data_IF_504708100786
#
_entry.id   IF_504708100786
#
_cell.length_a   1.000
_cell.length_b   1.000
_cell.length_c   1.000
_cell.angle_alpha   90.00
_cell.angle_beta   90.00
_cell.angle_gamma   90.00
#
_symmetry.space_group_name_H-M   'P 1'
#
loop_
_entity.id
_entity.type
_entity.pdbx_description
1 polymer ?
#
# COMPACT_ATOMS: atom_id res chain seq x y z
N UNK A 1 -4.92 5.61 26.70
CA UNK A 1 -3.66 6.16 26.20
C UNK A 1 -3.30 6.05 24.72
N UNK A 2 -2.46 7.55 24.67
CA UNK A 2 -2.29 7.19 23.14
C UNK A 2 -1.48 5.57 22.47
N UNK A 3 -2.03 5.75 21.20
CA UNK A 3 -1.00 4.38 20.61
C UNK A 3 0.03 4.81 19.87
N UNK A 4 1.09 4.30 20.42
CA UNK A 4 2.61 4.61 19.79
C UNK A 4 2.85 4.02 18.51
N UNK A 5 3.05 4.78 17.48
CA UNK A 5 3.07 4.76 16.00
C UNK A 5 4.64 5.30 15.68
N UNK A 6 5.41 4.37 14.77
CA UNK A 6 6.67 4.82 14.30
C UNK A 6 6.66 6.07 13.07
N UNK A 7 7.12 7.19 12.93
CA UNK A 7 6.74 7.72 11.39
C UNK A 7 8.64 7.84 11.50
N UNK A 8 8.51 7.40 10.07
CA UNK A 8 9.73 7.80 9.24
C UNK A 8 9.63 9.22 8.17
N UNK A 9 10.17 10.68 8.71
CA UNK A 9 9.69 12.01 8.33
C UNK A 9 10.19 12.13 7.04
N UNK A 10 9.09 12.71 6.49
CA UNK A 10 9.52 13.87 5.10
C UNK A 10 8.71 15.05 4.81
N UNK A 11 8.64 15.19 3.98
CA UNK A 11 7.96 16.86 3.52
C UNK A 11 6.70 17.12 4.12
N UNK A 12 5.36 15.36 4.07
CA UNK A 12 4.34 16.06 4.12
C UNK A 12 4.12 14.97 5.29
N UNK A 13 4.65 14.17 5.99
CA UNK A 13 4.71 14.00 7.41
C UNK A 13 4.05 14.87 8.08
N UNK A 14 4.14 15.62 7.98
CA UNK A 14 3.95 17.16 9.11
C UNK A 14 3.20 17.54 8.58
N UNK A 15 1.84 17.08 7.63
CA UNK A 15 0.92 17.70 7.29
C UNK A 15 -0.16 16.38 8.34
N UNK A 16 -0.06 15.33 8.61
CA UNK A 16 -0.58 14.09 9.35
C UNK A 16 -0.46 14.53 10.54
N UNK A 17 0.78 15.17 11.06
CA UNK A 17 1.07 15.63 12.46
C UNK A 17 -0.11 16.47 13.01
N UNK A 18 0.34 17.54 12.11
CA UNK A 18 -1.16 18.22 12.31
C UNK A 18 -2.40 18.19 12.41
N UNK A 19 -2.64 17.68 11.38
CA UNK A 19 -4.29 17.29 10.99
C UNK A 19 -4.35 16.17 12.62
N UNK A 20 -3.29 15.18 12.80
CA UNK A 20 -3.96 14.46 13.89
C UNK A 20 -3.76 15.28 15.33
N UNK A 21 -3.30 16.46 15.72
CA UNK A 21 -3.48 16.85 16.71
C UNK A 21 -4.47 17.84 16.69
N UNK A 22 -4.55 18.54 15.51
CA UNK A 22 -6.27 19.42 15.27
C UNK A 22 -7.18 18.65 15.80
N UNK A 23 -7.60 17.31 14.98
CA UNK A 23 -8.64 16.25 15.85
C UNK A 23 -8.09 15.55 17.19
N UNK A 24 -7.44 15.89 17.95
CA UNK A 24 -7.26 15.12 19.04
C UNK A 24 -6.74 13.60 18.74
N UNK A 25 -6.25 13.35 17.83
CA UNK A 25 -6.00 11.52 17.92
C UNK A 25 -5.47 11.31 18.94
N UNK A 26 -5.97 10.05 19.68
CA UNK A 26 -5.34 9.49 20.71
C UNK A 26 -3.87 8.59 20.24
N UNK A 27 -3.36 9.49 19.27
CA UNK A 27 -1.58 8.91 18.71
C UNK A 27 -0.78 9.68 19.69
N UNK A 28 0.46 8.84 19.71
CA UNK A 28 1.67 9.21 19.87
C UNK A 28 3.04 9.14 18.49
N UNK A 29 3.54 9.60 18.20
CA UNK A 29 4.37 9.70 16.62
C UNK A 29 5.50 9.63 17.39
N UNK A 30 6.87 8.32 17.38
CA UNK A 30 7.76 8.38 17.72
C UNK A 30 8.46 8.70 16.06
N UNK A 31 8.89 10.25 16.28
CA UNK A 31 9.48 10.45 14.65
C UNK A 31 11.35 10.27 15.04
N UNK A 32 11.22 9.83 13.25
CA UNK A 32 12.88 9.89 12.93
C UNK A 32 13.21 10.38 11.60
N UNK A 33 14.04 10.99 11.36
CA UNK A 33 14.74 11.85 10.87
C UNK A 33 15.86 10.57 9.82
N UNK A 34 15.90 9.79 8.48
CA UNK A 34 16.58 9.56 7.68
C UNK A 34 17.17 10.21 6.95
N UNK A 35 18.57 10.78 7.06
CA UNK A 35 19.41 11.28 5.92
C UNK A 35 20.55 10.73 5.32
N UNK A 36 20.56 10.94 4.18
CA UNK A 36 21.60 10.74 2.96
C UNK A 36 22.05 9.31 2.41
N UNK A 37 22.64 8.89 2.25
CA UNK A 37 22.94 8.01 1.11
C UNK A 37 22.13 6.10 1.77
N UNK A 38 21.98 5.89 2.95
CA UNK A 38 21.08 5.17 3.76
C UNK A 38 19.68 5.47 3.53
N UNK A 39 18.95 5.93 2.50
CA UNK A 39 17.72 6.01 2.28
C UNK A 39 17.20 4.43 1.64
N UNK A 40 18.38 3.49 1.41
CA UNK A 40 18.20 2.48 0.64
C UNK A 40 17.79 1.10 2.05
N UNK A 41 18.29 1.83 3.48
CA UNK A 41 18.22 0.95 4.54
C UNK A 41 17.35 1.46 6.10
N UNK A 42 16.83 0.76 6.58
CA UNK A 42 16.41 0.95 7.91
C UNK A 42 17.48 1.63 8.70
N UNK A 43 17.78 2.16 9.74
CA UNK A 43 19.01 1.87 10.66
C UNK A 43 18.14 0.62 11.58
N UNK A 44 18.66 -0.09 12.23
CA UNK A 44 18.39 -0.99 13.67
C UNK A 44 17.69 -0.31 14.46
N UNK A 45 18.01 0.78 14.59
CA UNK A 45 16.84 2.30 15.94
C UNK A 45 15.66 2.27 15.09
N UNK A 46 15.24 2.55 13.97
CA UNK A 46 13.84 2.59 13.39
C UNK A 46 13.24 0.99 13.28
N UNK A 47 13.73 -0.05 13.00
CA UNK A 47 13.51 -1.19 13.05
C UNK A 47 13.07 -1.65 14.70
N UNK A 48 13.95 -1.42 15.54
CA UNK A 48 13.52 -1.57 16.82
C UNK A 48 12.20 -0.51 17.44
N UNK A 49 12.20 0.27 16.78
CA UNK A 49 10.89 1.35 17.18
C UNK A 49 9.73 0.43 16.34
N UNK A 50 9.84 0.15 15.23
CA UNK A 50 8.80 -0.29 14.56
C UNK A 50 8.04 -2.05 15.60
N UNK A 51 9.16 -2.53 15.55
CA UNK A 51 9.19 -3.95 16.80
C UNK A 51 8.24 -3.80 17.57
N UNK A 52 8.54 -2.49 18.38
CA UNK A 52 7.89 -2.14 19.59
C UNK A 52 6.84 -1.21 19.33
N UNK A 53 5.97 -0.85 18.55
CA UNK A 53 5.17 -0.30 18.26
C UNK A 53 4.40 -0.79 17.78
N UNK A 54 4.43 -1.58 16.17
CA UNK A 54 4.34 -2.46 15.57
C UNK A 54 3.39 -1.88 14.23
N UNK A 55 3.24 -0.72 14.81
CA UNK A 55 2.59 0.36 13.79
C UNK A 55 3.98 1.55 12.76
N UNK A 56 3.78 1.59 11.75
CA UNK A 56 4.83 2.97 11.32
C UNK A 56 3.86 3.51 10.13
N UNK A 57 4.57 4.70 10.20
CA UNK A 57 3.65 6.16 8.95
C UNK A 57 5.30 5.91 8.23
N UNK A 58 5.33 5.71 7.52
CA UNK A 58 6.34 6.14 6.13
C UNK A 58 6.18 6.94 5.25
N UNK A 59 6.80 8.31 5.19
CA UNK A 59 6.44 9.68 4.63
C UNK A 59 6.95 9.33 3.46
N UNK A 60 8.33 8.28 3.22
CA UNK A 60 8.70 8.56 1.96
C UNK A 60 8.42 8.08 0.82
N UNK A 61 8.20 9.34 -0.19
CA UNK A 61 7.68 8.83 -1.55
C UNK A 61 8.32 8.14 -2.63
N UNK A 62 9.00 7.96 -2.79
CA UNK A 62 10.22 7.62 -4.01
C UNK A 62 10.91 6.21 -3.58
N UNK A 63 11.14 6.08 -2.11
CA UNK A 63 11.90 4.93 -1.66
C UNK A 63 10.90 4.03 -0.93
N UNK A 64 10.00 3.01 -1.65
CA UNK A 64 9.07 2.26 -0.64
C UNK A 64 10.08 1.42 -0.04
N UNK A 65 9.59 1.02 0.95
CA UNK A 65 10.62 0.58 2.10
C UNK A 65 11.24 -1.13 1.52
N UNK A 66 12.61 -0.66 1.78
CA UNK A 66 13.67 -1.44 0.73
C UNK A 66 13.44 -2.83 1.10
N UNK A 67 13.84 -3.97 0.25
CA UNK A 67 13.12 -5.46 0.24
C UNK A 67 14.07 -5.89 1.84
N UNK A 68 15.01 -5.27 2.02
CA UNK A 68 15.59 -5.73 3.79
C UNK A 68 14.37 -5.67 4.64
N UNK A 69 14.25 -4.06 4.48
CA UNK A 69 13.20 -4.07 6.36
C UNK A 69 11.70 -4.95 5.88
N UNK A 70 11.54 -5.30 4.33
CA UNK A 70 10.43 -6.09 4.32
C UNK A 70 10.61 -7.89 4.80
N UNK A 71 11.94 -7.98 4.21
CA UNK A 71 12.42 -9.52 4.76
C UNK A 71 12.41 -9.36 6.42
N UNK A 72 12.89 -8.52 7.44
CA UNK A 72 13.21 -8.41 8.48
C UNK A 72 11.84 -8.43 9.48
N UNK A 73 10.60 -7.75 8.34
CA UNK A 73 9.63 -7.16 9.52
C UNK A 73 8.52 -8.16 9.20
N UNK A 74 8.85 -9.73 7.86
CA UNK A 74 7.76 -10.40 7.28
C UNK A 74 6.86 -9.49 6.69
N UNK A 75 6.82 -8.13 6.07
CA UNK A 75 5.53 -7.95 5.42
C UNK A 75 5.21 -8.59 4.35
N UNK A 76 4.63 -9.65 4.12
CA UNK A 76 4.32 -10.38 3.16
C UNK A 76 3.03 -9.68 2.15
N UNK A 77 2.64 -8.83 2.78
CA UNK A 77 1.02 -8.51 1.92
C UNK A 77 0.97 -6.98 1.97
N UNK A 78 1.69 -6.48 0.80
CA UNK A 78 1.17 -5.15 0.32
C UNK A 78 0.28 -5.11 -0.37
N UNK A 79 -0.82 -4.15 0.30
CA UNK A 79 -2.15 -3.23 -0.04
C UNK A 79 -2.13 -2.00 -0.69
N UNK A 80 -2.98 -1.90 -1.55
CA UNK A 80 -3.42 -0.21 -2.29
C UNK A 80 -4.37 -0.63 -2.61
N UNK A 81 -5.52 0.41 -1.98
CA UNK A 81 -6.56 1.01 -1.88
C UNK A 81 -7.05 1.73 -3.32
N UNK A 82 -7.58 2.04 -4.22
CA UNK A 82 -7.44 2.85 -5.20
C UNK A 82 -9.38 3.00 -5.76
N UNK A 83 -9.53 4.12 -5.48
CA UNK A 83 -10.80 5.02 -5.71
C UNK A 83 -10.70 6.09 -6.33
N UNK A 84 -12.22 6.31 -7.57
CA UNK A 84 -12.18 7.44 -8.05
C UNK A 84 -12.62 8.65 -6.68
N UNK A 85 -12.09 10.17 -6.35
CA UNK A 85 -12.51 11.13 -5.69
C UNK A 85 -13.45 12.13 -6.80
N UNK A 86 -14.67 12.67 -5.75
CA UNK A 86 -15.72 13.47 -6.65
C UNK A 86 -14.52 14.80 -6.83
N UNK A 87 -14.96 15.60 -7.66
CA UNK A 87 -14.01 16.81 -7.88
C UNK A 87 -11.87 16.64 -8.35
N UNK A 88 -11.68 15.26 -8.75
CA UNK A 88 -10.74 15.02 -9.28
C UNK A 88 -10.91 14.28 -10.61
N UNK A 89 -10.86 14.99 -11.72
CA UNK A 89 -11.15 14.18 -13.13
C UNK A 89 -9.88 13.25 -13.16
N UNK A 90 -10.48 12.05 -13.84
CA UNK A 90 -9.41 10.79 -14.02
C UNK A 90 -10.64 10.13 -15.17
N UNK A 91 -9.40 9.46 -15.64
CA UNK A 91 -10.15 9.03 -17.39
C UNK A 91 -10.64 7.76 -17.04
N UNK A 92 -11.56 7.06 -15.99
CA UNK A 92 -12.30 6.34 -16.03
C UNK A 92 -12.97 6.65 -14.07
N UNK A 93 -14.29 6.75 -14.13
CA UNK A 93 -15.03 6.95 -13.32
C UNK A 93 -15.61 5.59 -12.60
N UNK A 94 -16.31 5.51 -11.30
CA UNK A 94 -16.60 4.62 -10.35
C UNK A 94 -16.28 3.77 -9.98
N UNK A 95 -14.45 3.37 -10.26
CA UNK A 95 -13.77 2.81 -9.83
C UNK A 95 -13.40 3.25 -7.96
N UNK A 96 -13.55 1.51 -7.38
CA UNK A 96 -13.48 1.02 -6.40
C UNK A 96 -12.43 -0.30 -6.44
N UNK A 97 -11.43 -0.59 -5.92
CA UNK A 97 -10.84 -1.53 -6.44
C UNK A 97 -9.43 -1.79 -5.19
N UNK A 98 -9.27 -2.51 -4.94
CA UNK A 98 -7.87 -3.07 -3.74
C UNK A 98 -7.63 -4.00 -4.77
N UNK A 99 -6.25 -3.42 -4.67
CA UNK A 99 -4.67 -4.85 -5.36
C UNK A 99 -4.34 -4.91 -3.83
N UNK A 100 -3.86 -6.14 -3.63
CA UNK A 100 -3.26 -6.91 -2.81
C UNK A 100 -2.19 -7.63 -3.50
N UNK A 101 -0.74 -7.49 -2.89
CA UNK A 101 -0.01 -8.54 -3.32
C UNK A 101 1.09 -8.87 -2.99
N UNK A 102 1.71 -10.29 -2.85
CA UNK A 102 2.65 -10.79 -1.94
C UNK A 102 3.92 -9.42 -2.67
N UNK A 103 4.69 -10.03 -1.38
CA UNK A 103 5.92 -9.15 -1.27
C UNK A 103 6.58 -9.40 -0.45
N UNK A 104 7.07 -10.29 0.03
CA UNK A 104 8.29 -11.20 0.41
C UNK A 104 9.15 -11.91 -0.81
N UNK A 105 8.03 -12.62 -1.97
CA UNK A 105 9.02 -13.27 -3.09
C UNK A 105 9.04 -12.48 -3.94
N UNK A 106 9.49 -13.57 -5.24
CA UNK A 106 9.31 -12.96 -6.52
C UNK A 106 10.73 -12.28 -6.69
N UNK A 107 10.25 -11.39 -7.21
CA UNK A 107 11.70 -10.39 -8.01
C UNK A 107 12.77 -9.64 -6.60
N UNK A 108 11.75 -10.06 -5.41
CA UNK A 108 13.27 -9.69 -4.32
C UNK A 108 13.50 -11.39 -3.34
N UNK A 109 13.50 -12.26 -3.66
CA UNK A 109 13.99 -13.41 -4.01
C UNK A 109 15.39 -14.14 -4.52
N UNK A 110 15.79 -13.55 -5.93
CA UNK A 110 16.78 -13.66 -6.70
C UNK A 110 18.36 -14.16 -6.02
N UNK A 111 18.78 -15.00 -5.98
CA UNK A 111 19.91 -15.52 -5.76
C UNK A 111 20.70 -15.48 -7.20
N UNK A 112 21.85 -14.67 -6.81
CA UNK A 112 22.61 -15.00 -8.53
C UNK A 112 23.95 -15.34 -8.15
N UNK A 113 24.67 -16.46 -8.49
CA UNK A 113 25.75 -16.48 -8.39
C UNK A 113 26.84 -16.88 -9.92
N UNK A 114 27.83 -16.67 -9.65
CA UNK A 114 28.73 -17.33 -10.47
C UNK A 114 29.18 -18.56 -11.30
N UNK A 115 28.55 -19.53 -11.82
CA UNK A 115 28.80 -20.80 -11.72
C UNK A 115 30.17 -21.38 -12.72
N UNK A 116 30.97 -20.35 -13.48
CA UNK A 116 31.89 -20.81 -14.01
C UNK A 116 32.25 -19.03 -14.75
N UNK A 117 33.91 -19.27 -14.21
CA UNK A 117 34.08 -17.22 -15.30
C UNK A 117 33.54 -16.95 -16.36
N UNK A 118 32.66 -15.92 -16.16
CA UNK A 118 31.31 -15.26 -17.28
C UNK A 118 29.90 -16.09 -17.06
N UNK A 119 29.73 -16.96 -16.41
CA UNK A 119 28.27 -17.47 -16.13
C UNK A 119 27.91 -17.20 -14.95
N UNK A 120 26.70 -16.13 -15.16
CA UNK A 120 25.74 -15.88 -14.04
C UNK A 120 24.80 -17.14 -14.59
N UNK A 121 24.56 -17.84 -13.14
CA UNK A 121 22.65 -17.78 -12.80
C UNK A 121 22.50 -17.42 -12.08
N UNK A 122 21.01 -17.16 -12.23
CA UNK A 122 20.19 -16.19 -11.09
C UNK A 122 19.02 -17.06 -11.30
N UNK A 123 18.65 -17.91 -10.34
CA UNK A 123 17.33 -18.39 -9.32
C UNK A 123 16.53 -17.82 -8.36
N UNK A 124 15.51 -17.53 -9.00
CA UNK A 124 14.11 -17.37 -8.01
C UNK A 124 13.07 -17.72 -7.37
N UNK A 125 13.23 -18.14 -6.39
CA UNK A 125 11.65 -18.45 -5.84
C UNK A 125 10.61 -17.28 -5.78
N UNK A 126 10.11 -17.95 -7.28
CA UNK A 126 8.95 -17.13 -7.20
C UNK A 126 7.54 -17.36 -6.63
N UNK A 127 7.17 -18.32 -6.26
CA UNK A 127 6.17 -18.67 -5.68
C UNK A 127 6.32 -19.97 -4.16
N UNK A 128 6.05 -20.35 -3.08
CA UNK A 128 5.80 -21.33 -2.37
C UNK A 128 4.06 -21.00 -1.89
N UNK A 129 3.97 -22.74 -1.44
CA UNK A 129 2.34 -22.60 -0.97
C UNK A 129 2.14 -22.27 0.40
N UNK A 130 3.19 -21.85 1.47
CA UNK A 130 3.12 -21.78 1.85
C UNK A 130 2.45 -19.93 2.12
N UNK A 131 3.91 -18.86 1.32
CA UNK A 131 3.13 -17.73 0.86
C UNK A 131 1.87 -16.86 0.24
N UNK A 132 1.97 -18.10 -0.97
CA UNK A 132 0.35 -18.79 -1.45
C UNK A 132 -0.71 -18.60 -0.27
N UNK A 133 -0.71 -19.07 0.69
CA UNK A 133 -1.98 -19.43 1.34
C UNK A 133 -2.03 -17.99 2.12
N UNK A 134 -0.64 -17.57 2.33
CA UNK A 134 -0.89 -16.43 3.81
C UNK A 134 -1.58 -15.16 3.03
N UNK A 135 -1.06 -15.05 1.19
CA UNK A 135 -1.83 -13.98 1.08
C UNK A 135 -2.86 -14.07 0.54
N UNK A 136 -3.89 -15.39 0.01
CA UNK A 136 -4.65 -15.53 -0.02
C UNK A 136 -5.98 -15.40 0.59
N UNK A 137 -5.19 -16.29 2.21
CA UNK A 137 -5.89 -16.06 3.07
C UNK A 137 -5.88 -14.16 3.81
N UNK A 138 -5.24 -13.60 3.29
CA UNK A 138 -5.06 -11.79 3.60
C UNK A 138 -6.11 -11.34 2.52
N UNK A 139 -6.19 -11.73 1.83
CA UNK A 139 -6.97 -10.98 0.52
C UNK A 139 -8.40 -11.42 0.83
N UNK A 140 -8.54 -12.75 1.29
CA UNK A 140 -10.42 -12.91 1.54
C UNK A 140 -11.09 -12.43 2.89
N UNK A 141 -9.63 -12.52 4.00
CA UNK A 141 -10.28 -11.87 5.06
C UNK A 141 -10.72 -10.05 4.99
N UNK A 142 -9.47 -9.79 4.77
CA UNK A 142 -9.61 -8.45 3.92
C UNK A 142 -10.99 -8.02 3.22
N UNK A 143 -11.52 -8.76 2.40
CA UNK A 143 -12.73 -8.52 1.45
C UNK A 143 -13.77 -8.64 2.75
N UNK A 144 -14.03 -9.32 3.83
CA UNK A 144 -14.75 -9.60 4.05
C UNK A 144 -15.37 -9.04 5.37
N UNK A 145 -13.94 -8.29 6.29
CA UNK A 145 -14.19 -7.34 6.76
C UNK A 145 -14.31 -5.95 6.64
N UNK A 146 -14.11 -5.69 5.31
CA UNK A 146 -14.43 -4.52 3.87
C UNK A 146 -15.65 -4.48 3.49
N UNK A 147 -16.18 -5.66 3.30
CA UNK A 147 -17.73 -5.79 3.03
C UNK A 147 -17.60 -6.38 1.26
N UNK A 148 -16.24 -6.12 1.10
CA UNK A 148 -15.93 -6.21 -0.93
C UNK A 148 -17.00 -7.72 -0.96
N UNK A 149 -17.41 -8.07 -2.11
CA UNK A 149 -18.47 -8.93 -2.61
C UNK A 149 -17.28 -9.98 -3.73
N UNK A 150 -16.31 -9.76 -4.13
CA UNK A 150 -15.46 -10.33 -5.08
C UNK A 150 -14.21 -10.00 -4.84
N UNK A 151 -12.97 -10.97 -4.97
CA UNK A 151 -11.81 -11.58 -4.89
C UNK A 151 -11.49 -12.05 -6.75
N UNK A 152 -10.76 -11.69 -7.48
CA UNK A 152 -10.14 -11.86 -8.09
C UNK A 152 -8.78 -11.81 -8.10
N UNK A 153 -8.21 -13.22 -8.45
CA UNK A 153 -6.20 -13.83 -8.84
C UNK A 153 -6.21 -13.20 -9.96
N UNK A 154 -5.21 -12.86 -9.66
CA UNK A 154 -4.27 -12.63 -10.83
C UNK A 154 -3.07 -13.04 -11.33
N UNK A 155 -2.98 -14.03 -12.24
CA UNK A 155 -1.44 -14.72 -12.15
C UNK A 155 -0.92 -14.90 -13.64
N UNK A 156 0.05 -15.26 -13.40
CA UNK A 156 1.26 -15.22 -15.28
C UNK A 156 0.89 -16.15 -15.72
N UNK A 157 -0.42 -16.31 -16.52
CA UNK A 157 -0.45 -17.67 -17.33
C UNK A 157 0.40 -17.41 -18.62
N UNK A 158 1.52 -17.88 -18.28
CA UNK A 158 3.11 -17.74 -19.47
C UNK A 158 3.22 -18.90 -19.98
N UNK A 159 3.98 -19.43 -20.64
CA UNK A 159 4.43 -20.63 -21.43
C UNK A 159 5.50 -21.50 -19.98
N UNK A 160 5.98 -20.74 -19.24
CA UNK A 160 7.04 -21.21 -18.11
C UNK A 160 6.30 -21.14 -16.68
N UNK A 161 5.60 -20.55 -16.40
CA UNK A 161 5.44 -20.35 -15.32
C UNK A 161 4.39 -21.11 -14.51
N UNK A 162 3.85 -22.43 -15.11
CA UNK A 162 2.79 -23.22 -14.80
C UNK A 162 2.38 -23.49 -13.41
N UNK A 163 3.86 -23.94 -13.21
CA UNK A 163 3.48 -25.10 -11.61
C UNK A 163 3.68 -23.71 -10.55
N UNK A 164 4.47 -22.47 -10.68
CA UNK A 164 4.85 -21.92 -9.58
C UNK A 164 2.78 -20.62 -9.66
N UNK A 165 2.17 -20.63 -10.81
CA UNK A 165 0.90 -19.89 -10.72
C UNK A 165 0.07 -21.36 -9.99
N UNK A 166 0.35 -22.63 -10.47
CA UNK A 166 -1.14 -23.07 -10.18
C UNK A 166 -0.81 -23.54 -8.79
N UNK A 167 0.11 -23.67 -7.70
CA UNK A 167 0.48 -23.22 -6.69
C UNK A 167 -0.75 -22.05 -5.60
N UNK A 168 -0.51 -20.92 -6.71
CA UNK A 168 -0.88 -19.46 -6.10
C UNK A 168 -2.35 -19.75 -6.01
N UNK A 169 -3.00 -20.22 -7.39
CA UNK A 169 -4.00 -20.58 -7.91
C UNK A 169 -5.08 -21.49 -7.47
N UNK A 170 -4.84 -23.08 -6.69
CA UNK A 170 -4.70 -24.01 -5.62
C UNK A 170 -5.14 -23.39 -4.20
N UNK A 171 -4.18 -22.26 -3.86
CA UNK A 171 -4.26 -21.66 -2.62
C UNK A 171 -5.68 -20.70 -2.78
N UNK A 172 -5.26 -19.78 -3.70
CA UNK A 172 -6.90 -19.20 -3.44
C UNK A 172 -8.02 -19.63 -3.83
N UNK A 173 -8.28 -21.05 -4.41
CA UNK A 173 -9.60 -21.69 -4.42
C UNK A 173 -9.59 -22.46 -3.38
N UNK A 174 -8.77 -23.06 -2.75
CA UNK A 174 -8.93 -23.10 -0.94
C UNK A 174 -9.37 -22.74 -0.20
N UNK A 175 -8.87 -21.36 -0.74
CA UNK A 175 -9.43 -20.19 0.66
C UNK A 175 -11.03 -19.93 0.09
N UNK A 176 -10.97 -19.67 -1.19
CA UNK A 176 -12.14 -19.26 -1.29
C UNK A 176 -13.59 -20.28 -1.08
N UNK A 177 -13.01 -21.93 -0.99
CA UNK A 177 -14.08 -22.35 -0.09
C UNK A 177 -14.63 -22.57 1.04
N UNK A 178 -13.64 -21.02 1.91
CA UNK A 178 -14.21 -21.18 3.45
C UNK A 178 -14.74 -19.87 3.16
N UNK A 179 -15.08 -19.00 2.09
CA UNK A 179 -15.33 -17.36 2.21
C UNK A 179 -16.70 -17.71 0.60
N UNK A 180 -18.08 -18.55 1.03
CA UNK A 180 -18.83 -19.07 -0.10
C UNK A 180 -19.75 -17.52 -0.29
N UNK A 181 -19.70 -16.33 0.74
CA UNK A 181 -20.57 -15.22 0.01
C UNK A 181 -19.35 -14.42 -0.48
N UNK A 182 -18.49 -14.76 -1.04
CA UNK A 182 -17.33 -14.04 -1.94
C UNK A 182 -17.17 -14.27 -3.31
N UNK A 183 -17.39 -13.74 -3.95
CA UNK A 183 -16.98 -14.44 -5.74
C UNK A 183 -16.02 -14.43 -5.65
N UNK A 184 -15.30 -15.45 -6.25
CA UNK A 184 -13.94 -16.05 -7.01
C UNK A 184 -13.38 -15.85 -8.16
N UNK A 185 -12.81 -15.12 -8.47
CA UNK A 185 -12.51 -15.23 -10.52
C UNK A 185 -10.97 -15.34 -10.27
N UNK A 186 -10.76 -15.64 -11.87
CA UNK A 186 -9.37 -15.78 -11.60
C UNK A 186 -9.17 -15.07 -12.92
N UNK A 187 -8.27 -14.26 -13.57
CA UNK A 187 -7.62 -13.62 -14.96
C UNK A 187 -5.82 -13.70 -14.99
N UNK A 188 -6.04 -14.00 -15.99
CA UNK A 188 -4.63 -14.14 -16.26
C UNK A 188 -4.20 -12.54 -16.77
N UNK A 189 -2.56 -11.83 -16.20
CA UNK A 189 -2.08 -11.03 -16.32
C UNK A 189 -2.12 -10.53 -17.79
N UNK A 190 -2.30 -11.10 -18.75
CA UNK A 190 -1.94 -10.59 -20.32
C UNK A 190 -3.39 -10.01 -20.28
N UNK A 191 -4.42 -10.87 -19.77
CA UNK A 191 -5.73 -9.95 -20.24
C UNK A 191 -6.29 -8.73 -19.54
N UNK A 192 -4.93 -8.26 -18.70
CA UNK A 192 -5.07 -7.04 -18.20
C UNK A 192 -4.60 -6.22 -18.95
N UNK A 193 -4.14 -6.68 -20.13
CA UNK A 193 -3.22 -5.68 -21.14
C UNK A 193 -4.29 -4.41 -21.70
N UNK A 194 -5.53 -4.75 -22.03
CA UNK A 194 -6.48 -3.68 -22.06
C UNK A 194 -6.36 -2.65 -21.22
N UNK A 195 -6.06 -2.41 -19.77
CA UNK A 195 -6.20 -1.65 -18.96
C UNK A 195 -4.45 -1.05 -19.23
N UNK A 196 -3.53 -1.84 -19.72
CA UNK A 196 -1.98 -1.52 -20.00
C UNK A 196 -1.31 -0.76 -20.98
N UNK A 197 -2.25 -0.94 -21.61
CA UNK A 197 -2.40 0.28 -23.43
C UNK A 197 -1.82 1.59 -23.13
N UNK A 198 -1.78 1.76 -21.83
CA UNK A 198 -2.13 3.38 -21.97
C UNK A 198 -0.91 3.69 -20.59
N UNK A 199 -0.24 2.99 -19.96
CA UNK A 199 0.73 3.04 -19.50
C UNK A 199 1.70 2.19 -20.19
N UNK A 200 2.72 2.95 -20.42
CA UNK A 200 4.60 2.98 -20.59
C UNK A 200 5.17 2.14 -19.33
N UNK A 201 4.27 1.75 -18.25
CA UNK A 201 4.91 1.48 -16.99
C UNK A 201 5.24 -0.64 -17.03
N UNK A 202 5.92 -1.10 -16.94
CA UNK A 202 5.65 -2.56 -16.92
C UNK A 202 4.99 -3.28 -15.61
N UNK A 203 4.80 -2.27 -14.63
CA UNK A 203 4.17 -3.03 -13.25
C UNK A 203 3.09 -2.82 -13.48
N UNK A 204 2.37 -3.31 -12.51
CA UNK A 204 0.55 -3.78 -12.45
C UNK A 204 0.19 -2.39 -11.64
N UNK A 205 1.27 -1.93 -10.72
CA UNK A 205 0.78 -0.54 -9.49
C UNK A 205 0.57 0.32 -10.88
N UNK A 206 1.86 0.97 -11.61
CA UNK A 206 1.51 2.14 -12.49
C UNK A 206 0.52 2.47 -13.56
N UNK A 207 -0.27 0.95 -13.35
CA UNK A 207 -1.81 1.03 -14.09
C UNK A 207 -2.98 1.37 -13.70
N UNK A 208 -2.58 0.56 -12.17
CA UNK A 208 -3.58 0.79 -10.92
C UNK A 208 -3.89 2.64 -10.78
N UNK A 209 -2.52 3.05 -10.27
CA UNK A 209 -2.16 4.48 -10.14
C UNK A 209 -2.46 5.26 -10.90
N UNK A 210 -2.68 5.21 -12.34
CA UNK A 210 -3.00 5.64 -13.51
C UNK A 210 -4.79 5.85 -13.82
N UNK A 211 -5.64 4.90 -12.73
CA UNK A 211 -6.81 4.98 -13.04
C UNK A 211 -7.70 5.53 -12.08
N UNK A 212 -6.73 5.69 -11.11
CA UNK A 212 -7.64 5.80 -9.49
C UNK A 212 -7.17 7.31 -9.43
N UNK A 213 -7.82 8.34 -9.03
CA UNK A 213 -7.29 9.62 -8.51
C UNK A 213 -7.01 9.76 -7.33
N UNK A 214 -7.30 8.55 -6.09
CA UNK A 214 -7.31 8.51 -5.13
C UNK A 214 -6.48 7.39 -4.71
N UNK A 215 -5.28 7.11 -3.88
CA UNK A 215 -4.67 6.12 -3.41
C UNK A 215 -4.17 6.28 -2.13
N UNK A 216 -4.56 5.06 -1.33
CA UNK A 216 -4.13 4.74 0.01
C UNK A 216 -3.17 3.22 0.03
N UNK A 217 -2.20 3.08 0.92
CA UNK A 217 -1.38 2.03 1.15
C UNK A 217 -0.57 1.43 2.12
N UNK A 218 -0.03 0.63 2.04
CA UNK A 218 0.68 -0.23 3.12
C UNK A 218 1.26 -1.62 2.62
N UNK A 219 1.84 -1.90 3.54
CA UNK A 219 2.47 -3.38 3.40
C UNK A 219 2.56 -3.44 5.06
N UNK A 220 1.75 -5.50 5.41
CA UNK A 220 1.27 -5.79 6.30
C UNK A 220 1.98 -7.26 6.69
N UNK A 221 2.13 -7.19 8.11
CA UNK A 221 2.80 -8.66 8.16
C UNK A 221 1.64 -9.30 9.43
N UNK A 222 2.21 -10.05 9.96
CA UNK A 222 1.30 -10.87 11.06
C UNK A 222 1.42 -10.02 12.49
N UNK A 223 2.52 -9.32 12.76
CA UNK A 223 2.81 -8.49 13.77
C UNK A 223 3.25 -7.28 13.55
N UNK A 224 3.01 -6.53 12.51
CA UNK A 224 3.66 -5.54 11.97
C UNK A 224 2.88 -4.43 10.60
N UNK A 225 2.73 -3.25 11.20
CA UNK A 225 1.85 -2.91 9.57
C UNK A 225 2.52 -1.54 9.48
N UNK A 226 3.05 -1.25 8.38
CA UNK A 226 3.44 0.18 7.71
C UNK A 226 2.43 0.90 6.84
N UNK A 227 2.25 2.13 7.03
CA UNK A 227 1.40 2.74 6.10
C UNK A 227 2.40 3.77 5.33
N UNK A 228 2.20 4.46 3.97
CA UNK A 228 3.10 4.80 3.07
C UNK A 228 2.54 5.17 2.08
N UNK A 229 2.97 6.21 1.34
CA UNK A 229 2.16 6.92 0.25
C UNK A 229 2.65 6.12 -0.95
N UNK A 230 1.65 5.82 -1.63
CA UNK A 230 2.03 4.62 -2.82
C UNK A 230 2.74 5.70 -4.21
N UNK A 231 3.53 5.51 -4.24
CA UNK A 231 4.51 6.32 -5.14
C UNK A 231 3.99 6.34 -6.86
N UNK A 232 3.21 6.80 -7.59
CA UNK A 232 2.88 7.37 -8.92
C UNK A 232 1.95 8.43 -8.66
N UNK A 233 1.36 9.16 -8.32
CA UNK A 233 0.45 9.83 -7.99
C UNK A 233 0.47 11.15 -7.99
N UNK A 234 1.34 12.02 -8.82
CA UNK A 234 1.39 13.14 -8.38
C UNK A 234 3.16 13.92 -7.52
N UNK A 235 2.30 15.58 -7.53
CA UNK A 235 3.60 15.98 -6.59
C UNK A 235 3.69 15.60 -5.80
N UNK A 236 5.99 15.19 -5.02
CA UNK A 236 5.56 14.49 -3.57
C UNK A 236 5.56 16.12 -2.42
N UNK A 237 4.49 16.81 -2.75
CA UNK A 237 4.61 17.69 -1.82
C UNK A 237 2.88 17.59 -1.55
N UNK A 238 2.12 17.18 -1.97
CA UNK A 238 0.67 16.53 -1.79
C UNK A 238 0.51 15.32 -0.86
N UNK A 239 -0.02 16.32 0.58
CA UNK A 239 -0.07 14.88 1.17
C UNK A 239 -1.30 14.27 1.37
N UNK A 240 -1.92 14.47 0.57
CA UNK A 240 -3.69 13.79 0.15
C UNK A 240 -3.60 12.13 0.20
N UNK A 241 -2.42 11.56 -0.48
CA UNK A 241 -2.30 10.17 -0.25
C UNK A 241 -1.58 9.85 0.82
N UNK A 242 -0.66 10.51 2.01
CA UNK A 242 -0.49 10.03 3.25
C UNK A 242 -1.53 10.39 4.17
N UNK A 243 -2.35 11.22 3.96
CA UNK A 243 -3.41 11.16 4.76
C UNK A 243 -4.63 10.03 4.66
N UNK A 244 -4.74 9.97 3.39
CA UNK A 244 -5.60 8.59 3.09
C UNK A 244 -4.64 6.89 3.45
N UNK A 245 -3.57 7.55 4.25
CA UNK A 245 -3.07 5.82 4.26
C UNK A 245 -2.85 6.69 5.88
N UNK A 246 -3.15 7.18 6.11
CA UNK A 246 -3.11 7.41 7.87
C UNK A 246 -4.48 7.09 8.32
N UNK A 247 -5.48 7.52 7.46
CA UNK A 247 -7.17 6.91 7.70
C UNK A 247 -6.86 5.21 7.72
N UNK A 248 -5.91 4.45 7.18
CA UNK A 248 -6.22 3.18 7.03
C UNK A 248 -5.36 2.34 8.53
N UNK A 249 -3.93 3.48 8.99
CA UNK A 249 -3.57 3.00 10.00
C UNK A 249 -4.90 3.92 11.19
N UNK A 250 -5.56 4.40 11.27
CA UNK A 250 -6.13 5.02 12.60
C UNK A 250 -7.37 3.59 12.35
N UNK A 251 -7.85 3.35 11.50
CA UNK A 251 -8.58 2.10 11.25
C UNK A 251 -8.34 0.73 11.87
N UNK A 252 -6.36 0.63 11.59
CA UNK A 252 -5.77 -0.61 11.93
C UNK A 252 -5.13 -0.39 13.69
N UNK A 253 -5.31 1.30 13.94
CA UNK A 253 -5.25 1.25 15.89
C UNK A 253 -6.58 1.03 16.15
N UNK A 254 -7.67 0.45 15.35
CA UNK A 254 -8.71 0.52 16.33
C UNK A 254 -9.17 2.07 16.47
N UNK A 255 -9.18 2.58 15.94
CA UNK A 255 -9.61 4.28 15.82
C UNK A 255 -10.65 4.41 14.79
N UNK A 256 -11.72 3.90 14.41
CA UNK A 256 -12.73 4.10 13.10
C UNK A 256 -13.48 5.14 13.63
N UNK A 257 -13.88 6.50 14.40
CA UNK A 257 -14.31 7.47 14.52
C UNK A 257 -13.66 9.04 13.80
N UNK A 258 -12.12 8.34 13.88
CA UNK A 258 -10.95 9.41 13.69
C UNK A 258 -10.76 9.05 12.57
N UNK A 259 -10.96 7.76 11.73
CA UNK A 259 -10.62 7.42 10.26
C UNK A 259 -11.64 8.07 9.65
N UNK A 260 -13.00 8.14 10.05
CA UNK A 260 -13.60 8.72 9.20
C UNK A 260 -14.20 10.13 9.54
N UNK A 261 -13.64 10.36 10.40
CA UNK A 261 -13.76 11.98 10.33
C UNK A 261 -12.46 12.55 9.26
N UNK A 262 -11.23 11.69 9.66
CA UNK A 262 -10.58 12.48 8.72
C UNK A 262 -10.69 12.15 7.23
N UNK A 263 -11.16 11.24 6.89
CA UNK A 263 -11.86 10.66 5.63
C UNK A 263 -12.74 11.29 4.68
N UNK A 264 -13.53 12.07 5.81
CA UNK A 264 -14.78 12.73 5.47
C UNK A 264 -13.86 14.29 4.77
N UNK A 265 -13.29 14.70 5.98
CA UNK A 265 -12.48 15.89 5.47
C UNK A 265 -11.33 16.12 4.09
N UNK A 266 -10.80 14.98 4.08
CA UNK A 266 -9.86 15.06 2.79
C UNK A 266 -10.51 15.17 1.58
N UNK A 267 -11.86 13.89 2.06
CA UNK A 267 -12.27 13.87 0.76
C UNK A 267 -13.40 14.87 0.27
N UNK A 268 -13.75 15.71 1.32
CA UNK A 268 -14.41 17.25 1.19
C UNK A 268 -13.39 18.22 0.65
N UNK A 269 -12.31 18.42 1.06
CA UNK A 269 -11.48 19.25 0.70
C UNK A 269 -11.37 18.84 -0.72
N UNK A 270 -10.98 18.10 -1.53
CA UNK A 270 -10.86 17.27 -2.31
C UNK A 270 -11.87 18.03 -3.75
N UNK A 271 -13.24 17.53 -3.41
CA UNK A 271 -14.49 17.98 -3.62
C UNK A 271 -14.85 19.57 -3.81
N UNK A 272 -14.27 19.96 -3.13
CA UNK A 272 -13.98 21.76 -3.29
C UNK A 272 -12.64 22.18 -3.98
N UNK A 273 -12.40 21.63 -4.96
CA UNK A 273 -11.13 21.61 -5.60
C UNK A 273 -10.14 22.29 -4.85
N UNK A 274 -10.00 22.35 -3.69
CA UNK A 274 -8.56 22.87 -3.23
C UNK A 274 -7.75 22.29 -2.89
N UNK A 275 -6.97 21.22 -3.40
CA UNK A 275 -6.36 20.28 -3.46
C UNK A 275 -6.20 19.77 -4.79
N UNK A 276 -4.54 19.33 -5.43
CA UNK A 276 -4.28 18.31 -6.64
C UNK A 276 -4.40 19.44 -7.67
N UNK A 277 -4.06 20.89 -7.90
CA UNK A 277 -3.43 21.73 -8.42
C UNK A 277 -1.88 22.30 -8.31
N UNK A 278 -1.20 22.08 -9.48
CA UNK A 278 0.27 22.59 -9.12
C UNK A 278 0.55 23.62 -8.01
N UNK A 279 -0.26 24.46 -7.73
CA UNK A 279 -0.04 25.69 -7.29
C UNK A 279 -0.40 25.68 -5.56
N UNK A 280 -1.41 24.65 -5.68
CA UNK A 280 -1.97 24.60 -4.12
C UNK A 280 -0.33 23.84 -2.91
N UNK A 281 0.32 24.92 -2.03
CA UNK A 281 0.53 24.07 -1.13
C UNK A 281 0.43 23.46 -0.21
N UNK A 282 1.50 22.54 0.38
CA UNK A 282 0.60 21.73 1.41
C UNK A 282 -0.18 22.23 2.97
N UNK A 283 0.71 23.07 2.89
CA UNK A 283 -0.34 23.88 4.14
C UNK A 283 -1.60 24.42 3.79
N UNK A 284 -1.52 24.89 2.88
CA UNK A 284 -3.02 24.96 2.45
C UNK A 284 -4.05 23.42 2.59
N UNK A 285 -3.07 23.12 1.78
CA UNK A 285 -4.06 21.79 1.81
C UNK A 285 -4.83 21.00 3.37
N UNK A 286 -3.70 21.39 4.59
CA UNK A 286 -3.57 21.07 5.74
C UNK A 286 -4.66 21.95 6.05
N UNK A 287 -4.71 23.30 6.06
CA UNK A 287 -5.20 23.78 6.54
C UNK A 287 -6.52 24.19 6.53
N UNK A 288 -7.17 23.33 4.88
CA UNK A 288 -8.59 23.11 4.29
C UNK A 288 -8.81 21.67 5.25
N UNK A 289 -8.31 20.72 4.99
CA UNK A 289 -8.69 19.60 5.99
C UNK A 289 -8.96 19.76 7.79
N UNK A 290 -7.88 20.43 8.29
CA UNK A 290 -8.59 20.78 9.62
C UNK A 290 -9.93 21.73 9.76
N UNK A 291 -9.82 22.75 8.31
CA UNK A 291 -11.38 23.49 8.84
C UNK A 291 -12.69 22.77 8.72
N UNK A 292 -12.43 21.14 7.54
CA UNK A 292 -13.95 20.32 7.66
C UNK A 292 -13.28 19.10 8.58
N UNK A 293 -12.89 19.33 9.83
CA UNK A 293 -12.69 18.40 10.47
C UNK A 293 -14.20 18.99 11.98
N UNK A 294 -14.66 18.12 11.04
CA UNK A 294 -16.39 18.16 11.68
C UNK A 294 -16.24 18.05 13.45
#
# INVERSE_FOLDING_TARGET
>A
MPRPVTVIDSNVTNAVHQVMDAMQAPVYFETYIIKGKNMNHLTWEVVDSIRKNKVCLNGRVNNSLCGGARKELDLFASLVDCFNLNGQPSRHENVDIVVIRENTEGEYAGREHEVVPGVIESFQVTMTKFWSDRIAKYAFEYAHFSKRKKVTAVHNNGKYEKLADAFFLESCQEVAKMYPNITYNEIASRETRAIRRHSNSKSLWAIIANIASGVAGGSFGDDYAIFEQVGSVGNHKNPVALLFSSVMMLRHLLLPLFADRLKTAVTRVISEGKCGNSNTTTQEVVDSVIANLD
#
